data_IF_684393279544
#
_entry.id   IF_684393279544
#
_cell.length_a   1.000
_cell.length_b   1.000
_cell.length_c   1.000
_cell.angle_alpha   90.00
_cell.angle_beta   90.00
_cell.angle_gamma   90.00
#
_symmetry.space_group_name_H-M   'P 1'
#
loop_
_entity.id
_entity.type
_entity.pdbx_description
1 polymer ?
#
# COMPACT_ATOMS: atom_id res chain seq x y z
N UNK A 1 -21.25 -3.30 6.70
CA UNK A 1 -20.70 -3.98 6.51
C UNK A 1 -19.50 -3.82 7.55
N UNK A 2 -19.71 -4.60 8.15
CA UNK A 2 -18.35 -4.84 8.83
C UNK A 2 -16.80 -5.51 8.57
N UNK A 3 -16.00 -4.95 8.91
CA UNK A 3 -14.26 -5.17 8.53
C UNK A 3 -13.43 -5.21 9.45
N UNK A 4 -12.93 -6.20 10.62
CA UNK A 4 -11.95 -6.23 11.30
C UNK A 4 -10.68 -7.26 11.36
N UNK A 5 -9.33 -6.26 11.79
CA UNK A 5 -8.20 -6.89 11.74
C UNK A 5 -7.61 -6.46 13.03
N UNK A 6 -7.52 -7.32 14.32
CA UNK A 6 -7.13 -6.95 15.25
C UNK A 6 -8.00 -5.71 15.98
N UNK A 7 -7.58 -4.78 15.89
CA UNK A 7 -7.58 -3.39 16.88
C UNK A 7 -7.93 -2.71 15.85
N UNK A 8 -7.93 -2.85 14.62
CA UNK A 8 -8.01 -1.90 13.20
C UNK A 8 -9.26 -2.19 12.65
N UNK A 9 -10.33 -1.32 12.60
CA UNK A 9 -11.88 -1.78 12.00
C UNK A 9 -12.23 -0.76 11.01
N UNK A 10 -12.59 -1.28 10.08
CA UNK A 10 -13.99 -0.31 9.01
C UNK A 10 -15.15 -0.56 9.01
N UNK A 11 -15.99 0.44 9.28
CA UNK A 11 -17.53 -0.07 9.51
C UNK A 11 -17.96 0.69 8.42
N UNK A 12 -18.87 -0.08 7.39
CA UNK A 12 -19.93 1.01 6.21
C UNK A 12 -21.55 0.95 6.81
N UNK A 13 -21.67 2.38 6.33
CA UNK A 13 -23.20 2.83 6.78
C UNK A 13 -23.48 3.47 5.47
N UNK A 14 -25.01 3.12 5.43
CA UNK A 14 -25.71 3.83 3.93
C UNK A 14 -26.39 5.15 4.56
N UNK A 15 -26.53 5.91 5.70
CA UNK A 15 -26.88 7.05 6.33
C UNK A 15 -26.02 7.43 7.22
N UNK A 16 -26.11 8.89 7.55
CA UNK A 16 -25.10 9.50 8.51
C UNK A 16 -25.20 9.16 9.98
N UNK A 17 -26.85 9.32 9.65
CA UNK A 17 -27.96 9.31 11.52
C UNK A 17 -27.32 7.66 11.38
N UNK A 18 -27.30 7.14 10.91
CA UNK A 18 -26.71 5.40 11.66
C UNK A 18 -25.43 5.78 12.29
N UNK A 19 -24.46 6.07 11.03
CA UNK A 19 -23.11 6.51 11.81
C UNK A 19 -22.67 7.43 12.70
N UNK A 20 -23.89 8.51 13.31
CA UNK A 20 -24.06 9.18 14.17
C UNK A 20 -24.71 8.53 15.96
N UNK A 21 -25.39 7.87 15.66
CA UNK A 21 -26.46 7.03 16.79
C UNK A 21 -24.95 5.49 16.95
N UNK A 22 -24.07 4.94 15.94
CA UNK A 22 -23.16 4.00 16.02
C UNK A 22 -22.30 4.71 16.82
N UNK A 23 -21.52 5.41 16.79
CA UNK A 23 -20.53 6.56 17.68
C UNK A 23 -20.58 6.55 18.61
N UNK A 24 -21.77 7.13 18.95
CA UNK A 24 -22.33 7.35 20.06
C UNK A 24 -22.30 5.67 21.36
N UNK A 25 -22.83 5.04 20.95
CA UNK A 25 -23.31 3.56 21.18
C UNK A 25 -21.98 2.76 21.33
N UNK A 26 -21.01 2.80 20.86
CA UNK A 26 -19.65 2.79 20.42
C UNK A 26 -18.76 3.33 21.49
N UNK A 27 -19.25 4.23 22.27
CA UNK A 27 -18.58 5.32 22.94
C UNK A 27 -19.22 4.64 24.33
N UNK A 28 -20.37 4.37 24.44
CA UNK A 28 -20.81 3.79 25.90
C UNK A 28 -20.37 2.34 26.04
N UNK A 29 -20.51 1.59 25.15
CA UNK A 29 -19.98 0.45 25.24
C UNK A 29 -18.25 0.41 25.65
N UNK A 30 -17.45 1.32 24.98
CA UNK A 30 -16.22 1.13 25.41
C UNK A 30 -15.89 1.80 26.79
N UNK A 31 -16.80 2.58 27.44
CA UNK A 31 -16.25 3.18 28.82
C UNK A 31 -16.97 2.04 29.87
N UNK A 32 -17.89 0.86 29.34
CA UNK A 32 -17.65 -0.30 30.06
C UNK A 32 -17.10 -1.29 30.29
N UNK A 33 -15.71 -1.21 29.43
CA UNK A 33 -14.85 -2.17 29.42
C UNK A 33 -13.59 -0.90 29.76
N UNK A 34 -14.04 -0.04 30.52
CA UNK A 34 -13.03 1.17 30.81
C UNK A 34 -11.95 1.64 29.41
N UNK A 35 -12.52 1.60 28.42
CA UNK A 35 -11.73 1.95 27.26
C UNK A 35 -12.44 3.65 26.63
N UNK A 36 -11.28 4.18 26.40
CA UNK A 36 -12.34 5.68 25.45
C UNK A 36 -11.87 5.25 24.11
N UNK A 37 -12.81 6.22 23.40
CA UNK A 37 -12.76 5.93 21.50
C UNK A 37 -11.68 6.95 21.25
N UNK A 38 -10.57 6.70 20.48
CA UNK A 38 -9.75 7.53 20.34
C UNK A 38 -10.54 8.44 19.34
N UNK A 39 -10.44 10.13 19.39
CA UNK A 39 -10.86 10.76 18.30
C UNK A 39 -9.71 11.14 17.22
N UNK A 40 -8.71 11.11 17.00
CA UNK A 40 -8.03 10.98 16.05
C UNK A 40 -7.66 10.45 15.22
N UNK A 41 -8.31 8.94 15.98
CA UNK A 41 -7.83 7.78 14.68
C UNK A 41 -9.07 7.61 14.39
N UNK A 42 -10.82 7.93 15.00
CA UNK A 42 -11.84 7.97 14.52
C UNK A 42 -11.80 8.97 13.98
N UNK A 43 -12.33 8.21 12.33
CA UNK A 43 -12.85 9.25 11.34
C UNK A 43 -14.03 8.81 10.55
N UNK A 44 -15.25 9.85 10.15
CA UNK A 44 -16.19 9.66 9.20
C UNK A 44 -15.94 10.51 8.37
N UNK A 45 -16.00 9.10 7.41
CA UNK A 45 -15.67 9.54 5.55
C UNK A 45 -16.60 9.26 4.52
N UNK A 46 -17.19 10.63 4.43
CA UNK A 46 -18.36 10.55 2.70
C UNK A 46 -17.65 9.20 1.57
N UNK A 47 -17.55 7.96 1.55
CA UNK A 47 -17.47 7.19 0.94
C UNK A 47 -18.38 6.16 -0.03
N UNK A 48 -17.82 5.68 -0.65
CA UNK A 48 -18.59 4.58 -2.06
C UNK A 48 -19.27 5.48 -3.45
N UNK A 49 -19.75 4.42 -3.81
CA UNK A 49 -20.20 5.26 -5.50
C UNK A 49 -20.30 5.99 -5.76
N UNK A 50 -21.63 6.71 -4.72
CA UNK A 50 -22.50 8.51 -5.04
C UNK A 50 -21.14 9.28 -4.14
N UNK A 51 -20.03 8.78 -3.85
CA UNK A 51 -19.22 9.82 -2.88
C UNK A 51 -18.95 10.90 -3.25
N UNK A 52 -18.23 10.69 -4.98
CA UNK A 52 -17.91 12.15 -5.77
C UNK A 52 -18.96 12.79 -6.38
N UNK A 53 -19.93 12.22 -6.73
CA UNK A 53 -21.26 12.73 -7.04
C UNK A 53 -21.74 13.45 -6.18
N UNK A 54 -22.49 13.00 -4.89
CA UNK A 54 -22.65 14.00 -3.66
C UNK A 54 -21.89 14.93 -3.32
N UNK A 55 -20.36 15.02 -3.55
CA UNK A 55 -19.69 15.75 -2.94
C UNK A 55 -19.72 17.38 -4.06
N UNK A 56 -20.11 16.53 -5.26
CA UNK A 56 -19.65 17.46 -6.62
C UNK A 56 -20.82 18.43 -6.36
N UNK A 57 -22.16 17.54 -6.16
CA UNK A 57 -23.32 18.72 -5.58
C UNK A 57 -23.05 19.89 -4.98
N UNK A 58 -22.47 19.70 -3.58
CA UNK A 58 -22.01 20.57 -2.43
C UNK A 58 -20.74 21.37 -3.07
N UNK A 59 -20.37 21.25 -4.11
CA UNK A 59 -19.23 22.29 -4.28
C UNK A 59 -17.90 21.68 -3.82
N UNK A 60 -18.07 20.44 -2.97
CA UNK A 60 -16.61 19.58 -2.27
C UNK A 60 -15.75 19.56 -3.09
N UNK A 61 -14.54 18.91 -2.48
CA UNK A 61 -13.37 18.46 -3.16
C UNK A 61 -13.57 16.83 -2.98
N UNK A 62 -13.13 16.08 -4.17
CA UNK A 62 -12.65 14.47 -3.93
C UNK A 62 -13.18 14.00 -2.56
N UNK A 63 -13.92 12.80 -2.76
CA UNK A 63 -13.66 11.65 -1.80
C UNK A 63 -12.72 11.71 -0.76
N UNK A 64 -12.51 12.07 0.55
CA UNK A 64 -11.59 11.30 1.12
C UNK A 64 -10.73 10.55 1.09
N UNK A 65 -9.77 9.60 1.35
CA UNK A 65 -8.84 8.58 1.29
C UNK A 65 -8.78 8.09 2.40
N UNK A 66 -8.46 6.90 3.28
CA UNK A 66 -8.19 6.65 3.67
C UNK A 66 -7.38 5.04 4.25
N UNK A 67 -6.46 4.92 5.01
CA UNK A 67 -5.03 3.89 4.61
C UNK A 67 -6.11 3.07 6.13
N UNK A 68 -5.87 1.14 5.52
CA UNK A 68 -6.10 0.27 6.19
C UNK A 68 -5.21 -1.17 5.66
N UNK A 69 -4.87 -1.69 6.57
CA UNK A 69 -3.89 -3.17 6.77
C UNK A 69 -2.98 -2.14 5.21
N UNK A 70 -2.08 -1.06 5.28
CA UNK A 70 -1.23 -1.12 4.52
C UNK A 70 -1.52 -0.98 2.90
N UNK A 71 -2.96 -0.56 2.63
CA UNK A 71 -3.55 0.16 1.44
C UNK A 71 -3.95 1.21 1.81
N UNK A 72 -3.47 2.16 0.85
CA UNK A 72 -4.75 3.66 0.92
C UNK A 72 -5.64 3.15 -0.13
N UNK A 73 -7.33 3.10 0.34
CA UNK A 73 -8.35 2.88 -0.27
C UNK A 73 -9.24 4.49 -0.85
N UNK A 74 -9.69 4.42 -1.93
CA UNK A 74 -9.35 5.18 -3.04
C UNK A 74 -11.07 4.89 -3.73
N UNK A 75 -12.14 5.82 -3.61
CA UNK A 75 -12.57 6.04 -4.35
C UNK A 75 -12.61 6.39 -6.01
N UNK A 76 -12.60 5.35 -6.99
CA UNK A 76 -12.38 5.86 -8.17
C UNK A 76 -12.93 5.24 -9.39
N UNK A 77 -12.93 5.57 -10.27
CA UNK A 77 -13.48 4.60 -11.38
C UNK A 77 -12.48 3.76 -12.06
N UNK A 78 -13.64 2.58 -12.48
CA UNK A 78 -12.82 1.74 -14.06
C UNK A 78 -12.19 2.23 -15.12
N UNK A 79 -11.45 1.86 -15.41
CA UNK A 79 -10.96 2.79 -16.76
C UNK A 79 -11.87 2.54 -18.31
N UNK A 80 -12.03 0.80 -18.25
CA UNK A 80 -12.85 0.40 -19.46
C UNK A 80 -14.24 0.82 -19.50
N UNK A 81 -14.82 0.84 -18.26
CA UNK A 81 -16.03 1.35 -18.24
C UNK A 81 -16.70 2.46 -17.69
N UNK A 82 -15.73 3.03 -16.84
CA UNK A 82 -16.23 4.59 -15.82
C UNK A 82 -17.00 4.41 -14.81
N UNK A 83 -17.58 2.81 -14.37
CA UNK A 83 -17.99 2.41 -13.43
C UNK A 83 -17.28 2.51 -12.01
N UNK A 84 -17.83 2.74 -10.96
CA UNK A 84 -17.01 2.93 -9.45
C UNK A 84 -16.34 1.48 -9.24
N UNK A 85 -14.75 1.69 -8.99
CA UNK A 85 -14.13 0.81 -8.39
C UNK A 85 -13.60 1.28 -7.16
N UNK A 86 -13.33 0.52 -6.18
CA UNK A 86 -12.64 0.85 -5.17
C UNK A 86 -11.20 0.51 -5.57
N UNK A 87 -9.93 1.36 -5.46
CA UNK A 87 -8.63 1.25 -5.87
C UNK A 87 -8.26 1.26 -4.35
N UNK A 88 -6.93 -0.14 -4.31
CA UNK A 88 -6.21 0.08 -3.31
C UNK A 88 -4.88 0.27 -3.78
N UNK A 89 -4.27 1.35 -3.34
CA UNK A 89 -2.72 1.42 -3.33
C UNK A 89 -2.09 1.08 -1.95
N UNK A 90 -0.54 0.47 -2.61
CA UNK A 90 0.14 0.31 -1.20
C UNK A 90 0.56 1.48 -0.03
N UNK A 91 0.13 1.82 0.70
CA UNK A 91 -0.07 3.14 1.26
C UNK A 91 1.57 3.57 1.42
N UNK A 92 1.62 4.69 1.49
CA UNK A 92 2.93 5.43 0.93
C UNK A 92 3.48 5.32 2.56
N UNK A 93 3.08 5.37 3.67
CA UNK A 93 4.09 5.31 4.87
C UNK A 93 4.09 4.45 4.66
N UNK A 94 4.05 2.61 4.51
CA UNK A 94 4.72 1.34 4.46
C UNK A 94 5.46 1.36 3.57
N UNK A 95 5.25 1.95 2.29
CA UNK A 95 6.70 1.71 1.07
C UNK A 95 7.09 2.46 1.79
N UNK A 96 7.22 3.77 1.87
CA UNK A 96 8.31 4.72 2.59
C UNK A 96 9.42 3.93 3.59
N UNK A 97 8.55 3.77 4.94
CA UNK A 97 9.22 2.25 5.66
C UNK A 97 9.94 1.20 5.11
N UNK A 98 9.40 0.49 4.12
CA UNK A 98 10.28 -0.66 4.03
C UNK A 98 11.53 -0.46 2.32
N UNK A 99 11.44 1.08 2.44
CA UNK A 99 12.07 1.46 1.15
C UNK A 99 13.26 1.59 2.00
N UNK A 100 13.06 2.19 3.22
CA UNK A 100 14.11 2.93 4.31
C UNK A 100 14.87 1.63 5.00
N UNK A 101 14.43 0.94 5.34
CA UNK A 101 14.62 -0.74 5.71
C UNK A 101 15.54 -1.40 4.83
N UNK A 102 14.45 -1.63 3.11
CA UNK A 102 15.99 -1.87 2.47
C UNK A 102 17.24 -1.18 1.97
N UNK A 103 17.23 -0.12 2.64
CA UNK A 103 18.41 0.66 1.73
C UNK A 103 19.45 0.87 3.21
N UNK A 104 18.89 0.63 4.35
CA UNK A 104 19.89 0.13 5.79
C UNK A 104 20.51 -1.17 5.74
N UNK A 105 19.63 -2.13 5.22
CA UNK A 105 20.20 -3.38 4.84
C UNK A 105 20.90 -3.73 3.98
N UNK A 106 20.94 -3.15 2.71
CA UNK A 106 22.06 -2.94 1.27
C UNK A 106 23.08 -2.09 1.69
N UNK A 107 23.22 -0.98 2.37
CA UNK A 107 24.27 -0.39 3.20
C UNK A 107 25.44 -1.68 4.10
N UNK A 108 24.62 -2.49 4.72
CA UNK A 108 25.30 -3.29 5.95
C UNK A 108 25.65 -4.53 4.99
N UNK A 109 24.78 -5.01 3.92
CA UNK A 109 26.04 -5.83 2.79
C UNK A 109 26.44 -5.21 2.19
N UNK A 110 26.88 -4.00 1.87
CA UNK A 110 27.76 -3.48 0.66
C UNK A 110 29.00 -4.07 0.12
N UNK A 111 29.43 -4.85 1.27
CA UNK A 111 30.85 -5.57 1.24
C UNK A 111 30.77 -7.06 0.62
N UNK A 112 29.41 -7.44 0.65
CA UNK A 112 29.36 -9.08 0.11
C UNK A 112 29.04 -8.89 -1.37
N UNK A 113 28.95 -10.32 -2.01
CA UNK A 113 28.85 -11.15 -3.09
C UNK A 113 27.56 -10.00 -3.55
N UNK A 114 28.14 -9.59 -4.77
CA UNK A 114 26.53 -9.05 -5.90
C UNK A 114 25.55 -10.77 -6.25
N UNK A 115 26.04 -11.57 -6.17
CA UNK A 115 24.53 -12.72 -6.21
C UNK A 115 24.12 -12.86 -5.41
N UNK A 116 25.03 -13.12 -4.03
CA UNK A 116 24.20 -12.80 -2.57
C UNK A 116 23.10 -11.79 -2.08
N UNK A 117 23.67 -10.73 -2.83
CA UNK A 117 22.74 -9.37 -2.47
C UNK A 117 21.44 -9.78 -3.31
N UNK A 118 21.82 -9.87 -4.87
CA UNK A 118 20.93 -10.16 -5.49
C UNK A 118 19.74 -11.24 -5.29
N UNK A 119 20.23 -12.46 -5.22
CA UNK A 119 19.23 -13.16 -4.09
C UNK A 119 18.12 -12.85 -2.77
N UNK A 120 18.87 -12.20 -1.82
CA UNK A 120 18.48 -11.64 -1.13
C UNK A 120 17.52 -10.54 -1.03
N UNK A 121 18.14 -9.71 -2.22
CA UNK A 121 16.74 -9.17 -2.95
C UNK A 121 15.47 -9.72 -4.01
N UNK A 122 16.11 -10.47 -4.66
CA UNK A 122 14.74 -11.06 -5.21
C UNK A 122 13.79 -11.31 -3.87
N UNK A 123 13.99 -12.39 -2.81
CA UNK A 123 13.14 -12.56 -1.86
C UNK A 123 12.84 -11.51 -1.06
N UNK A 124 13.09 -10.30 -0.83
CA UNK A 124 12.70 -9.08 -0.19
C UNK A 124 11.73 -8.66 -1.51
N UNK A 125 11.57 -8.39 -2.64
CA UNK A 125 11.26 -7.96 -3.35
C UNK A 125 9.90 -8.56 -3.73
N UNK A 126 10.04 -9.90 -3.74
CA UNK A 126 8.66 -11.32 -4.09
C UNK A 126 7.84 -11.07 -2.81
N UNK A 127 8.50 -10.87 -1.68
CA UNK A 127 8.14 -10.72 -0.34
C UNK A 127 6.92 -9.78 -0.41
N UNK A 128 7.36 -8.61 -0.63
CA UNK A 128 6.82 -7.56 -0.80
C UNK A 128 5.73 -7.04 -2.39
N UNK A 129 5.58 -8.01 -3.28
CA UNK A 129 4.93 -8.06 -4.11
C UNK A 129 3.83 -9.29 -3.86
N UNK A 130 3.88 -10.01 -3.06
CA UNK A 130 2.81 -11.42 -2.74
C UNK A 130 2.16 -10.68 -1.46
N UNK A 131 2.32 -9.48 -0.95
CA UNK A 131 1.61 -8.98 -0.08
C UNK A 131 0.25 -7.84 -1.26
N UNK A 132 1.53 -6.68 -2.26
CA UNK A 132 0.58 -5.33 -2.15
C UNK A 132 0.43 -5.72 -4.14
N UNK A 133 0.61 -6.97 -4.67
CA UNK A 133 0.08 -7.17 -5.76
C UNK A 133 -1.40 -7.24 -5.96
N UNK A 134 -2.04 -6.62 -5.84
CA UNK A 134 -3.90 -6.32 -6.22
C UNK A 134 -4.13 -5.30 -7.25
N UNK A 135 -5.19 -5.75 -8.11
CA UNK A 135 -5.00 -5.11 -9.00
C UNK A 135 -5.51 -3.46 -9.09
N UNK A 136 -5.15 -3.11 -9.78
CA UNK A 136 -4.59 -1.54 -9.83
C UNK A 136 -3.82 -0.68 -9.03
N UNK A 137 -2.54 -1.53 -8.53
CA UNK A 137 -1.15 -1.52 -7.67
C UNK A 137 -0.18 -1.31 -8.49
N UNK A 138 -0.51 -1.41 -9.60
CA UNK A 138 0.85 -2.19 -10.45
C UNK A 138 2.33 -1.04 -10.97
N UNK A 139 1.28 0.38 -10.92
CA UNK A 139 2.14 0.93 -11.21
C UNK A 139 3.27 1.53 -9.64
N UNK A 140 2.46 1.37 -8.59
CA UNK A 140 3.40 1.42 -7.45
C UNK A 140 4.17 0.50 -7.16
N UNK A 141 4.11 -1.03 -7.62
CA UNK A 141 5.13 -2.03 -7.54
C UNK A 141 6.35 -1.70 -8.41
N UNK A 142 6.03 -1.22 -9.39
CA UNK A 142 6.84 -0.55 -10.56
C UNK A 142 8.12 0.49 -9.78
N UNK A 143 7.21 1.07 -9.42
CA UNK A 143 7.74 2.21 -8.80
C UNK A 143 9.19 2.04 -7.04
N UNK A 144 8.24 0.90 -6.76
CA UNK A 144 9.15 -0.07 -5.81
C UNK A 144 9.98 -0.18 -6.16
N UNK A 145 10.22 -1.19 -7.18
CA UNK A 145 10.80 -1.91 -8.21
C UNK A 145 11.98 -0.81 -8.61
N UNK A 146 11.55 -0.38 -9.20
CA UNK A 146 12.79 0.91 -9.58
C UNK A 146 13.42 1.55 -8.23
N UNK A 147 12.96 1.54 -7.30
CA UNK A 147 13.13 2.63 -5.97
C UNK A 147 14.45 1.29 -5.88
N UNK A 148 14.39 0.25 -5.17
CA UNK A 148 14.96 -0.65 -4.72
C UNK A 148 16.11 -0.67 -5.94
N UNK A 149 16.13 -0.96 -6.90
CA UNK A 149 17.05 -0.74 -8.01
C UNK A 149 17.62 0.52 -7.67
N UNK A 150 17.51 2.03 -8.06
CA UNK A 150 18.30 2.59 -7.70
C UNK A 150 18.94 2.45 -6.34
N UNK A 151 18.40 2.49 -5.34
CA UNK A 151 19.03 1.73 -3.80
C UNK A 151 20.30 0.81 -4.22
N UNK A 152 20.16 -0.27 -4.99
CA UNK A 152 21.55 -1.31 -4.84
C UNK A 152 22.49 -1.13 -6.38
N UNK A 153 22.05 0.16 -7.10
CA UNK A 153 22.85 0.54 -7.58
C UNK A 153 24.01 1.73 -6.43
N UNK A 154 23.43 2.76 -5.86
CA UNK A 154 23.63 3.32 -5.05
C UNK A 154 24.50 2.83 -4.12
N UNK A 155 24.60 1.30 -3.49
CA UNK A 155 25.19 0.93 -2.62
C UNK A 155 26.42 0.28 -3.20
N UNK A 156 25.89 -0.61 -4.31
CA UNK A 156 27.58 -0.82 -5.82
C UNK A 156 28.57 -0.04 -5.72
N UNK A 157 28.23 1.61 -5.87
CA UNK A 157 28.85 2.40 -6.46
C UNK A 157 29.52 2.66 -5.19
N UNK A 158 29.24 2.76 -4.22
CA UNK A 158 30.02 2.78 -2.62
C UNK A 158 31.19 2.00 -2.16
N UNK A 159 30.88 0.96 -2.88
CA UNK A 159 32.29 -0.25 -2.52
C UNK A 159 33.53 0.08 -2.56
N UNK A 160 33.73 0.69 -3.83
CA UNK A 160 35.05 1.20 -4.15
C UNK A 160 35.36 2.16 -5.13
N UNK A 161 36.90 2.95 -5.04
CA UNK A 161 36.50 3.40 -6.29
C UNK A 161 37.22 3.55 -8.11
N UNK A 162 37.56 2.08 -8.37
CA UNK A 162 38.11 1.24 -9.69
C UNK A 162 37.04 0.91 -10.71
N UNK A 163 35.89 1.19 -10.28
CA UNK A 163 34.84 0.64 -11.31
C UNK A 163 33.32 1.21 -11.30
N UNK A 164 33.27 2.32 -12.12
CA UNK A 164 31.81 2.95 -12.31
C UNK A 164 31.47 1.57 -13.06
N UNK A 165 30.25 0.98 -12.15
CA UNK A 165 29.14 -0.14 -12.47
C UNK A 165 28.52 0.69 -13.98
N UNK A 166 28.84 0.03 -15.16
CA UNK A 166 28.21 0.57 -15.92
C UNK A 166 26.76 0.31 -16.07
N UNK A 167 25.73 1.13 -16.62
CA UNK A 167 24.28 0.54 -16.78
C UNK A 167 23.71 -0.35 -17.70
N UNK A 168 24.17 -0.83 -18.60
CA UNK A 168 23.98 -2.15 -19.47
C UNK A 168 24.13 -3.48 -18.14
N UNK A 169 25.58 -3.17 -17.61
CA UNK A 169 25.96 -4.30 -16.70
C UNK A 169 24.77 -4.35 -15.60
N UNK A 170 24.60 -3.55 -14.87
CA UNK A 170 23.36 -3.32 -13.77
C UNK A 170 21.75 -3.84 -14.32
N UNK A 171 21.06 -3.19 -15.26
CA UNK A 171 19.94 -3.59 -16.26
C UNK A 171 19.88 -5.25 -15.81
N UNK A 172 21.07 -5.92 -16.19
CA UNK A 172 21.27 -7.34 -16.60
C UNK A 172 20.85 -7.74 -15.24
N UNK A 173 21.52 -7.33 -13.88
CA UNK A 173 21.71 -7.47 -13.02
C UNK A 173 19.79 -7.36 -12.13
N UNK A 174 19.68 -6.71 -12.38
CA UNK A 174 18.35 -6.26 -11.96
C UNK A 174 17.11 -7.47 -12.46
N UNK A 175 17.23 -7.30 -14.20
CA UNK A 175 16.40 -8.13 -14.79
C UNK A 175 16.69 -10.00 -14.39
N UNK A 176 17.85 -9.82 -14.51
CA UNK A 176 18.16 -11.59 -13.21
C UNK A 176 17.63 -11.44 -11.82
N UNK A 177 17.60 -10.60 -11.31
CA UNK A 177 17.35 -10.82 -9.54
C UNK A 177 15.91 -9.87 -9.37
N UNK A 178 15.91 -8.90 -9.57
CA UNK A 178 14.28 -8.58 -9.17
C UNK A 178 13.26 -8.79 -10.45
N UNK A 179 12.25 -9.30 -9.85
CA UNK A 179 11.23 -9.62 -10.18
C UNK A 179 10.49 -8.52 -10.93
N UNK A 180 9.78 -8.78 -12.04
CA UNK A 180 8.76 -7.97 -12.47
C UNK A 180 7.17 -7.75 -11.88
N UNK A 181 7.15 -6.30 -11.68
CA UNK A 181 5.93 -6.24 -10.85
C UNK A 181 4.68 -6.88 -12.07
N UNK A 182 3.56 -7.73 -11.59
CA UNK A 182 2.21 -8.12 -12.21
C UNK A 182 1.24 -8.09 -11.07
N UNK A 183 0.38 -7.99 -11.25
CA UNK A 183 -1.32 -8.57 -10.46
C UNK A 183 -1.11 -10.02 -10.13
N UNK A 184 -0.68 -10.29 -8.78
CA UNK A 184 -0.48 -11.79 -8.46
C UNK A 184 -2.07 -12.31 -7.77
N UNK A 185 -2.79 -11.03 -7.04
CA UNK A 185 -4.13 -11.63 -6.64
C UNK A 185 -5.20 -10.88 -7.30
N UNK A 186 -6.14 -11.85 -7.60
CA UNK A 186 -7.47 -11.43 -8.19
C UNK A 186 -7.98 -10.19 -7.30
N UNK A 187 -9.19 -9.74 -7.67
CA UNK A 187 -10.01 -8.70 -7.14
C UNK A 187 -10.66 -9.75 -5.57
N UNK A 188 -10.86 -8.70 -4.62
CA UNK A 188 -11.80 -9.77 -3.19
C UNK A 188 -12.85 -10.25 -3.36
N UNK A 189 -13.63 -10.00 -4.55
CA UNK A 189 -14.91 -10.41 -4.70
C UNK A 189 -14.77 -12.04 -5.21
N UNK A 190 -13.86 -11.98 -6.09
CA UNK A 190 -13.25 -13.21 -6.23
C UNK A 190 -12.22 -14.16 -5.55
N UNK A 191 -10.59 -13.34 -4.97
CA UNK A 191 -10.34 -14.14 -3.98
C UNK A 191 -11.16 -14.72 -2.82
N UNK A 192 -12.09 -14.24 -2.27
CA UNK A 192 -12.72 -14.74 -0.80
C UNK A 192 -13.95 -14.83 -1.10
N UNK A 193 -14.41 -15.21 -2.28
CA UNK A 193 -15.96 -15.71 -2.29
C UNK A 193 -16.13 -16.95 -2.01
N UNK A 194 -15.57 -17.38 -1.02
CA UNK A 194 -15.13 -19.50 -1.11
C UNK A 194 -15.90 -19.08 0.68
#
# INVERSE_FOLDING_TARGET
>A
MIVRYADDSVLGFESKSDVDRFIEDMKVRFAQFGLTLNEDKTRVLQFGRFAAQARAKQGLAKPPTFDFLGFTHICGKSRSNGWFQLKRLTSAKRMRARLKAIREALMRRMHEPIPVVGRWLRRVVQGYFNYHAVPGNVDRLDAFRKDVSRAWLHALRRRGQRGRMPWARFGRLVERYLPRARVLHPYPHERFAS
#
